data_IF_504690943840
#
_entry.id   IF_504690943840
#
_cell.length_a   1.000
_cell.length_b   1.000
_cell.length_c   1.000
_cell.angle_alpha   90.00
_cell.angle_beta   90.00
_cell.angle_gamma   90.00
#
_symmetry.space_group_name_H-M   'P 1'
#
loop_
_entity.id
_entity.type
_entity.pdbx_description
1 polymer ?
#
# COMPACT_ATOMS: atom_id res chain seq x y z
N UNK A 1 27.91 30.12 20.27
CA UNK A 1 27.36 31.15 21.12
C UNK A 1 25.46 31.30 21.13
N UNK A 2 24.90 31.26 21.83
CA UNK A 2 23.47 31.13 21.98
C UNK A 2 23.09 32.95 21.61
N UNK A 3 22.71 33.09 20.68
CA UNK A 3 22.25 34.47 20.63
C UNK A 3 20.69 34.59 20.50
N UNK A 4 20.21 35.13 21.71
CA UNK A 4 18.82 35.30 21.91
C UNK A 4 18.36 36.40 20.71
N UNK A 5 18.63 37.06 20.29
CA UNK A 5 18.17 38.11 19.59
C UNK A 5 17.30 37.38 18.31
N UNK A 6 18.42 36.88 17.77
CA UNK A 6 18.50 35.98 16.92
C UNK A 6 17.34 35.13 16.41
N UNK A 7 16.98 34.35 18.05
CA UNK A 7 15.88 33.52 17.84
C UNK A 7 14.78 33.89 18.33
N UNK A 8 14.77 35.18 19.33
CA UNK A 8 13.35 35.88 18.92
C UNK A 8 12.84 36.47 17.90
N UNK A 9 13.84 36.96 16.99
CA UNK A 9 13.25 36.82 15.38
C UNK A 9 12.85 36.08 14.60
N UNK A 10 13.64 35.09 14.58
CA UNK A 10 13.21 33.33 14.28
C UNK A 10 11.64 32.95 14.93
N UNK A 11 11.10 33.28 15.85
CA UNK A 11 9.77 33.01 16.81
C UNK A 11 8.97 33.65 16.90
N UNK A 12 9.40 35.25 16.11
CA UNK A 12 7.94 36.31 15.64
C UNK A 12 8.08 35.70 14.21
N UNK A 13 8.83 35.64 13.29
CA UNK A 13 8.80 35.10 11.68
C UNK A 13 7.87 34.15 11.72
N UNK A 14 8.38 33.27 12.33
CA UNK A 14 7.24 31.89 12.89
C UNK A 14 5.56 32.05 12.84
N UNK A 15 5.41 33.44 13.88
CA UNK A 15 4.30 33.46 14.08
C UNK A 15 3.60 34.12 13.05
N UNK A 16 4.49 35.17 12.11
CA UNK A 16 4.06 36.15 11.01
C UNK A 16 3.23 34.92 9.68
N UNK A 17 4.45 33.55 9.58
CA UNK A 17 4.27 32.91 8.72
C UNK A 17 3.06 31.72 8.66
N UNK A 18 2.87 31.87 10.48
CA UNK A 18 1.36 30.41 9.97
C UNK A 18 0.18 31.14 11.16
N UNK A 19 0.68 31.99 11.92
CA UNK A 19 -0.76 32.51 12.75
C UNK A 19 -1.64 33.34 11.95
N UNK A 20 -2.94 34.00 12.64
CA UNK A 20 -4.18 34.57 11.97
C UNK A 20 -3.72 35.80 13.55
N UNK A 21 -2.45 36.57 13.61
CA UNK A 21 -2.34 37.05 14.02
C UNK A 21 -1.89 38.61 13.58
N UNK A 22 -2.46 39.80 14.08
CA UNK A 22 -1.89 41.11 13.44
C UNK A 22 -0.80 41.62 13.80
N UNK A 23 0.22 42.55 13.01
CA UNK A 23 1.51 43.05 13.58
C UNK A 23 1.63 43.62 14.91
N UNK A 24 0.92 43.86 15.08
CA UNK A 24 0.27 44.45 16.82
C UNK A 24 0.40 43.85 17.39
N UNK A 25 -0.08 42.86 17.69
CA UNK A 25 -0.35 41.09 18.41
C UNK A 25 0.87 40.65 18.37
N UNK A 26 1.57 40.31 16.91
CA UNK A 26 3.26 40.06 17.69
C UNK A 26 3.84 40.87 18.01
N UNK A 27 4.11 41.84 17.96
CA UNK A 27 4.94 43.07 18.76
C UNK A 27 4.38 43.36 20.31
N UNK A 28 3.27 43.02 20.60
CA UNK A 28 3.27 42.85 21.89
C UNK A 28 3.57 41.41 22.86
N UNK A 29 3.15 40.33 21.94
CA UNK A 29 3.70 39.35 22.43
C UNK A 29 5.13 39.16 22.18
N UNK A 30 5.98 39.98 21.50
CA UNK A 30 7.46 39.88 21.66
C UNK A 30 8.11 40.31 22.78
N UNK A 31 6.95 41.63 23.07
CA UNK A 31 6.97 42.62 24.20
C UNK A 31 7.19 41.30 25.50
N UNK A 32 5.44 40.97 25.80
CA UNK A 32 5.86 39.95 26.70
C UNK A 32 7.17 38.51 26.71
N UNK A 33 7.29 38.17 25.83
CA UNK A 33 8.58 37.35 25.56
C UNK A 33 9.96 37.87 26.12
N UNK A 34 10.13 38.64 25.68
CA UNK A 34 11.14 39.66 26.33
C UNK A 34 11.65 39.98 27.68
N UNK A 35 10.33 40.31 28.02
CA UNK A 35 10.02 40.66 29.92
C UNK A 35 10.07 39.39 30.29
N UNK A 36 9.67 38.07 30.23
CA UNK A 36 9.77 37.04 31.21
C UNK A 36 11.09 36.35 30.80
N UNK A 37 11.73 36.74 29.73
CA UNK A 37 13.20 36.25 29.15
C UNK A 37 14.06 36.59 30.28
N UNK A 38 13.77 38.53 30.48
CA UNK A 38 14.68 39.37 31.33
C UNK A 38 14.71 38.60 32.84
N UNK A 39 13.27 38.63 33.51
CA UNK A 39 12.80 37.76 34.89
C UNK A 39 13.34 36.61 35.10
N UNK A 40 13.74 35.43 34.06
CA UNK A 40 14.59 34.14 34.22
C UNK A 40 16.07 34.15 34.49
N UNK A 41 16.33 35.37 33.50
CA UNK A 41 17.84 36.02 33.21
C UNK A 41 18.14 36.28 34.96
N UNK A 42 17.20 37.48 35.42
CA UNK A 42 17.74 38.13 36.48
C UNK A 42 17.64 36.63 38.26
N UNK A 43 16.84 36.08 37.49
CA UNK A 43 16.26 34.89 38.24
C UNK A 43 17.91 33.37 38.62
N UNK A 44 18.56 33.78 37.48
CA UNK A 44 19.60 32.79 37.63
C UNK A 44 19.27 31.60 36.04
N UNK A 45 18.69 32.37 35.35
CA UNK A 45 19.07 31.35 34.15
C UNK A 45 19.44 31.84 33.36
N UNK A 46 20.06 30.65 32.22
CA UNK A 46 20.95 30.97 31.38
C UNK A 46 20.04 31.29 30.08
N UNK A 47 20.27 32.36 28.82
CA UNK A 47 19.66 32.76 28.28
C UNK A 47 18.83 32.20 27.33
N UNK A 48 19.56 30.41 27.28
CA UNK A 48 18.53 29.65 26.24
C UNK A 48 17.74 28.16 27.16
N UNK A 49 17.76 28.46 28.39
CA UNK A 49 16.99 28.22 29.17
C UNK A 49 15.94 28.79 29.25
N UNK A 50 16.08 30.40 29.34
CA UNK A 50 14.97 31.59 30.23
C UNK A 50 14.39 31.34 28.42
N UNK A 51 14.68 31.53 27.45
CA UNK A 51 13.82 31.48 25.71
C UNK A 51 12.80 30.30 26.18
N UNK A 52 13.59 28.82 25.92
CA UNK A 52 12.63 28.03 26.05
C UNK A 52 11.65 27.85 26.91
N UNK A 53 11.73 28.23 28.37
CA UNK A 53 10.41 28.25 29.32
C UNK A 53 9.41 29.50 29.18
N UNK A 54 10.07 30.61 28.77
CA UNK A 54 9.27 32.01 28.25
C UNK A 54 8.24 31.24 27.16
N UNK A 55 8.84 30.51 26.28
CA UNK A 55 8.13 30.07 25.16
C UNK A 55 6.96 29.16 25.44
N UNK A 56 7.37 28.26 26.37
CA UNK A 56 6.62 27.12 26.33
C UNK A 56 5.46 28.22 27.46
N UNK A 57 5.63 28.74 28.72
CA UNK A 57 4.83 29.68 29.17
C UNK A 57 3.50 30.45 28.32
N UNK A 58 4.09 31.22 26.97
CA UNK A 58 3.20 31.76 26.13
C UNK A 58 2.66 31.12 25.35
N UNK A 59 3.10 30.11 25.00
CA UNK A 59 2.18 28.39 24.13
C UNK A 59 0.97 28.15 25.20
N UNK A 60 1.03 28.28 26.55
CA UNK A 60 0.09 27.88 27.37
C UNK A 60 -0.59 29.05 27.77
N UNK A 61 -0.69 30.27 27.32
CA UNK A 61 -1.32 31.18 27.88
C UNK A 61 -2.79 31.18 26.56
N UNK A 62 -3.50 30.05 26.57
CA UNK A 62 -5.10 30.38 26.76
C UNK A 62 -5.38 31.11 28.10
N UNK A 63 -5.00 31.35 28.92
CA UNK A 63 -4.86 31.96 30.01
C UNK A 63 -4.79 32.81 30.71
N UNK A 64 -4.58 34.16 29.10
CA UNK A 64 -5.13 35.47 29.43
C UNK A 64 -6.54 35.96 28.94
N UNK A 65 -7.64 35.22 29.59
CA UNK A 65 -8.79 35.08 29.20
C UNK A 65 -9.86 35.96 30.53
N UNK A 66 -8.94 36.74 30.73
CA UNK A 66 -9.33 37.69 32.39
C UNK A 66 -9.59 39.11 31.99
N UNK A 67 -9.14 39.62 30.85
CA UNK A 67 -9.50 41.43 30.38
C UNK A 67 -10.51 40.79 29.00
N UNK A 68 -10.70 40.06 28.25
CA UNK A 68 -11.47 39.87 27.18
C UNK A 68 -13.02 39.06 27.41
N UNK A 69 -13.49 38.61 28.66
CA UNK A 69 -14.50 38.04 28.87
C UNK A 69 -15.50 39.12 28.98
N UNK A 70 -14.89 40.58 29.31
CA UNK A 70 -15.87 40.94 29.46
C UNK A 70 -17.19 41.79 28.15
N UNK A 71 -17.11 41.55 27.10
CA UNK A 71 -17.57 41.98 25.66
C UNK A 71 -18.25 40.53 24.93
N UNK A 72 -18.11 39.41 25.25
CA UNK A 72 -18.55 38.19 24.42
C UNK A 72 -19.28 36.94 25.05
N UNK A 73 -19.61 37.08 26.41
CA UNK A 73 -19.12 35.85 27.06
C UNK A 73 -20.96 35.10 27.43
N UNK A 74 -21.84 35.62 26.69
CA UNK A 74 -23.12 34.30 26.47
C UNK A 74 -23.12 33.66 25.50
N UNK A 75 -22.13 33.71 24.66
CA UNK A 75 -21.98 32.65 23.27
C UNK A 75 -21.03 31.92 22.97
N UNK A 76 -19.86 32.33 24.19
CA UNK A 76 -18.65 31.53 24.54
C UNK A 76 -18.85 30.52 25.05
N UNK A 77 -19.43 30.82 26.30
CA UNK A 77 -19.41 29.46 27.37
C UNK A 77 -20.05 28.01 26.50
N UNK A 78 -21.09 28.36 26.26
CA UNK A 78 -22.23 27.76 25.17
C UNK A 78 -21.20 26.59 24.34
N UNK A 79 -19.79 27.14 23.72
CA UNK A 79 -19.11 26.71 22.95
C UNK A 79 -17.97 25.69 23.79
N UNK A 80 -17.73 26.44 24.98
CA UNK A 80 -16.52 25.97 25.39
C UNK A 80 -16.83 24.40 26.65
N UNK A 81 -18.03 24.74 27.07
CA UNK A 81 -18.80 23.61 27.97
C UNK A 81 -19.06 21.96 27.16
N UNK A 82 -19.41 22.85 26.23
CA UNK A 82 -20.04 21.70 25.84
C UNK A 82 -18.66 21.25 24.51
N UNK A 83 -17.59 20.80 24.86
CA UNK A 83 -16.85 20.26 23.93
C UNK A 83 -17.80 19.66 22.61
N UNK A 84 -18.21 20.27 21.13
CA UNK A 84 -18.87 19.50 20.60
C UNK A 84 -18.47 17.55 20.87
N UNK A 85 -19.55 17.21 20.86
CA UNK A 85 -19.62 15.72 21.06
C UNK A 85 -18.97 14.85 20.75
N UNK A 86 -18.72 15.22 19.12
CA UNK A 86 -17.30 15.15 18.25
C UNK A 86 -17.34 16.05 17.40
N UNK A 87 -15.50 16.55 17.45
CA UNK A 87 -14.64 17.37 16.57
C UNK A 87 -15.13 16.31 15.09
N UNK A 88 -15.43 17.35 14.09
CA UNK A 88 -15.62 16.98 12.63
C UNK A 88 -14.51 15.89 12.41
N UNK A 89 -13.18 15.85 12.79
CA UNK A 89 -12.79 14.62 12.63
C UNK A 89 -12.67 13.34 13.25
N UNK A 90 -13.42 13.59 14.26
CA UNK A 90 -13.66 12.39 15.22
C UNK A 90 -15.29 11.49 14.50
N UNK A 91 -15.71 12.47 14.12
CA UNK A 91 -17.39 12.27 13.53
C UNK A 91 -17.14 11.46 12.32
N UNK A 92 -16.03 12.11 11.52
CA UNK A 92 -15.43 11.32 10.11
C UNK A 92 -14.66 9.95 10.46
N UNK A 93 -13.93 10.27 11.11
CA UNK A 93 -13.28 8.82 11.96
C UNK A 93 -14.26 7.93 12.01
N UNK A 94 -15.50 7.95 13.00
CA UNK A 94 -16.18 6.89 13.44
C UNK A 94 -16.95 6.82 12.62
N UNK A 95 -17.52 7.54 11.38
CA UNK A 95 -18.25 7.03 9.83
C UNK A 95 -17.32 6.24 9.43
N UNK A 96 -15.81 6.76 8.96
CA UNK A 96 -14.98 5.54 8.02
C UNK A 96 -15.11 4.10 8.79
N UNK A 97 -14.75 3.64 10.22
CA UNK A 97 -14.96 2.98 11.41
C UNK A 97 -16.24 2.76 10.65
N UNK A 98 -17.59 2.93 11.29
CA UNK A 98 -18.21 2.10 10.57
C UNK A 98 -18.98 1.85 9.02
N UNK A 99 -18.47 2.25 8.15
CA UNK A 99 -18.55 2.30 6.72
C UNK A 99 -17.23 0.63 6.75
N UNK A 100 -16.27 0.03 7.68
CA UNK A 100 -15.15 -0.87 7.45
C UNK A 100 -15.90 -1.99 7.94
N UNK A 101 -16.89 -1.82 8.92
CA UNK A 101 -17.46 -2.91 9.60
C UNK A 101 -18.52 -2.95 9.11
N UNK A 102 -19.45 -2.25 8.49
CA UNK A 102 -20.63 -2.51 7.49
C UNK A 102 -20.12 -3.25 6.31
N UNK A 103 -19.08 -2.57 5.48
CA UNK A 103 -18.64 -3.46 4.17
C UNK A 103 -17.84 -4.70 4.90
N UNK A 104 -17.05 -5.04 5.56
CA UNK A 104 -16.35 -6.29 5.97
C UNK A 104 -18.09 -7.35 6.16
N UNK A 105 -19.26 -6.82 7.01
CA UNK A 105 -20.05 -7.71 7.11
C UNK A 105 -20.56 -7.47 5.72
N UNK A 106 -20.85 -6.99 4.94
CA UNK A 106 -21.63 -7.14 3.49
C UNK A 106 -20.62 -7.94 2.75
N UNK A 107 -19.56 -7.79 2.75
CA UNK A 107 -18.72 -8.88 1.96
C UNK A 107 -18.44 -10.02 2.64
N UNK A 108 -18.53 -10.50 3.90
CA UNK A 108 -18.80 -12.25 4.75
C UNK A 108 -20.11 -12.64 3.70
N UNK A 109 -21.06 -11.50 3.84
CA UNK A 109 -22.23 -12.30 3.62
C UNK A 109 -22.42 -12.69 1.99
N UNK A 110 -22.00 -11.61 1.38
CA UNK A 110 -21.64 -11.97 -0.04
C UNK A 110 -21.07 -12.97 -0.63
N UNK A 111 -19.98 -13.68 0.52
CA UNK A 111 -19.30 -14.68 0.44
C UNK A 111 -20.28 -15.90 0.64
N UNK A 112 -21.22 -15.98 1.30
CA UNK A 112 -22.04 -16.50 1.97
C UNK A 112 -23.33 -16.91 1.01
N UNK A 113 -23.94 -15.80 0.00
CA UNK A 113 -25.38 -15.99 -0.86
C UNK A 113 -24.65 -17.33 -1.74
N UNK A 114 -23.59 -17.55 -2.16
CA UNK A 114 -23.54 -18.64 -2.70
C UNK A 114 -24.04 -20.18 -2.68
N UNK A 115 -23.50 -19.64 -1.24
CA UNK A 115 -24.26 -21.72 -0.41
C UNK A 115 -26.19 -21.49 -0.30
N UNK A 116 -26.55 -20.27 -0.60
CA UNK A 116 -28.01 -20.43 -0.52
C UNK A 116 -28.60 -21.05 -1.78
N UNK A 117 -27.66 -20.96 -3.15
CA UNK A 117 -27.93 -21.71 -4.43
C UNK A 117 -27.52 -22.73 -4.61
N UNK A 118 -26.87 -23.74 -3.33
CA UNK A 118 -26.31 -25.12 -3.27
C UNK A 118 -25.01 -24.78 -3.96
N UNK A 119 -24.30 -23.95 -3.98
CA UNK A 119 -22.38 -23.75 -3.86
C UNK A 119 -21.77 -24.47 -2.75
N UNK A 120 -21.97 -25.28 -1.95
CA UNK A 120 -20.87 -25.41 -0.71
C UNK A 120 -20.03 -25.26 -0.64
N UNK A 121 -19.14 -23.85 -0.07
CA UNK A 121 -17.61 -23.82 0.20
C UNK A 121 -16.80 -24.83 -0.14
N UNK A 122 -16.49 -25.76 1.09
CA UNK A 122 -15.98 -26.53 0.78
C UNK A 122 -16.04 -27.76 -0.08
N UNK A 123 -15.07 -28.27 -0.78
CA UNK A 123 -15.08 -29.75 -1.64
C UNK A 123 -14.95 -30.76 -0.50
N UNK A 124 -14.79 -31.93 -0.79
CA UNK A 124 -14.76 -33.63 -0.18
C UNK A 124 -13.15 -33.32 0.60
N UNK A 125 -12.70 -32.79 0.10
CA UNK A 125 -11.13 -32.76 0.96
C UNK A 125 -11.00 -32.08 1.53
N UNK A 126 -11.91 -30.91 1.85
CA UNK A 126 -11.91 -29.62 3.16
C UNK A 126 -11.59 -28.53 2.27
N UNK A 127 -10.95 -28.22 1.25
CA UNK A 127 -10.50 -27.29 0.30
C UNK A 127 -11.60 -26.36 -0.05
N UNK A 128 -11.56 -25.02 0.18
CA UNK A 128 -11.96 -24.18 -0.72
C UNK A 128 -12.16 -24.47 -2.59
N UNK A 129 -13.74 -24.36 -3.02
CA UNK A 129 -13.78 -25.07 -4.56
C UNK A 129 -13.15 -23.91 -5.19
N UNK A 130 -12.81 -24.10 -6.38
CA UNK A 130 -12.09 -23.51 -7.12
C UNK A 130 -13.21 -21.84 -7.52
N UNK A 131 -14.54 -22.27 -7.66
CA UNK A 131 -15.93 -21.17 -7.99
C UNK A 131 -14.86 -20.02 -7.11
N UNK A 132 -15.00 -20.20 -5.35
CA UNK A 132 -14.78 -19.87 -4.38
C UNK A 132 -13.52 -18.71 -5.01
N UNK A 133 -12.56 -19.30 -4.96
CA UNK A 133 -10.75 -19.08 -5.45
C UNK A 133 -10.95 -17.91 -6.41
N UNK A 134 -11.76 -17.89 -7.52
CA UNK A 134 -11.87 -17.86 -8.38
C UNK A 134 -12.49 -16.09 -8.16
N UNK A 135 -13.46 -16.18 -7.35
CA UNK A 135 -14.55 -15.40 -7.48
C UNK A 135 -14.14 -14.27 -6.13
N UNK A 136 -12.93 -14.35 -5.89
CA UNK A 136 -12.80 -13.79 -4.15
C UNK A 136 -12.62 -12.70 -4.04
N UNK A 137 -12.30 -12.19 -5.50
CA UNK A 137 -11.32 -10.37 -5.14
C UNK A 137 -13.10 -9.90 -5.59
N UNK A 138 -14.02 -10.38 -6.21
CA UNK A 138 -14.94 -10.23 -6.44
C UNK A 138 -16.03 -9.63 -5.07
N UNK A 139 -15.64 -10.70 -4.06
CA UNK A 139 -16.56 -10.93 -2.69
C UNK A 139 -15.96 -9.62 -1.92
N UNK A 140 -14.73 -8.75 -2.20
CA UNK A 140 -13.84 -7.79 -1.35
C UNK A 140 -13.67 -6.50 -2.48
N UNK A 141 -12.81 -6.73 -3.37
CA UNK A 141 -12.88 -6.01 -4.17
C UNK A 141 -13.41 -4.58 -4.23
N UNK A 142 -15.04 -4.42 -4.53
CA UNK A 142 -15.45 -4.00 -5.11
C UNK A 142 -15.89 -2.99 -3.54
N UNK A 143 -16.45 -3.34 -2.73
CA UNK A 143 -16.89 -2.81 -1.07
C UNK A 143 -15.18 -1.87 -0.45
N UNK A 144 -13.79 -2.02 -1.00
CA UNK A 144 -13.07 -1.48 -0.97
C UNK A 144 -12.80 -0.25 -1.79
N UNK A 145 -12.92 -0.46 -3.18
CA UNK A 145 -13.17 0.80 -4.27
C UNK A 145 -14.40 1.48 -3.51
N UNK A 146 -15.57 1.00 -3.37
CA UNK A 146 -16.65 1.92 -2.46
C UNK A 146 -16.48 2.58 -1.44
N UNK A 147 -15.37 2.34 -0.50
CA UNK A 147 -14.92 2.65 0.81
C UNK A 147 -13.84 4.18 0.56
N UNK A 148 -13.09 3.97 -0.89
CA UNK A 148 -12.63 5.05 -1.41
C UNK A 148 -13.24 6.17 -2.25
N UNK A 149 -14.36 5.60 -2.79
CA UNK A 149 -14.81 6.64 -3.50
C UNK A 149 -15.71 7.23 -3.06
N UNK A 150 -16.71 7.07 -1.67
CA UNK A 150 -17.29 7.73 -0.38
C UNK A 150 -16.45 8.82 -0.11
N UNK A 151 -14.92 8.70 0.27
CA UNK A 151 -13.84 8.87 1.22
C UNK A 151 -13.65 9.91 0.42
N UNK A 152 -13.08 9.90 -1.15
CA UNK A 152 -13.13 10.98 -1.74
C UNK A 152 -13.87 11.35 -2.29
N UNK A 153 -15.24 11.56 -2.46
CA UNK A 153 -16.27 11.89 -2.54
C UNK A 153 -16.67 12.27 -4.56
N UNK A 154 -16.28 10.71 -4.88
CA UNK A 154 -16.22 10.71 -5.91
C UNK A 154 -17.83 11.41 -7.04
N UNK A 155 -17.62 11.56 -7.94
CA UNK A 155 -18.33 11.97 -9.18
C UNK A 155 -19.33 10.44 -9.42
N UNK A 156 -20.73 10.77 -9.36
CA UNK A 156 -21.15 9.18 -10.22
C UNK A 156 -20.66 8.92 -11.32
N UNK A 157 -19.62 9.63 -12.23
CA UNK A 157 -19.89 9.02 -13.42
C UNK A 157 -18.27 8.00 -12.90
N UNK A 158 -17.55 8.40 -12.08
CA UNK A 158 -16.30 7.43 -11.81
C UNK A 158 -16.99 6.06 -10.52
N UNK A 159 -18.17 6.57 -9.95
CA UNK A 159 -18.97 5.12 -9.28
C UNK A 159 -19.13 4.26 -10.73
N UNK A 160 -19.97 4.70 -11.39
CA UNK A 160 -20.56 3.99 -12.55
C UNK A 160 -19.53 2.97 -13.54
N UNK A 161 -18.19 3.79 -13.30
CA UNK A 161 -16.66 3.21 -14.30
C UNK A 161 -16.37 2.37 -13.58
N UNK A 162 -15.61 2.15 -12.53
CA UNK A 162 -15.51 1.23 -11.43
C UNK A 162 -16.72 0.06 -11.00
N UNK A 163 -17.37 0.26 -10.97
CA UNK A 163 -18.52 -0.96 -10.66
C UNK A 163 -18.92 -1.40 -12.00
N UNK A 164 -18.91 -0.49 -12.96
CA UNK A 164 -18.97 -1.55 -14.43
C UNK A 164 -17.77 -2.26 -15.25
N UNK A 165 -16.44 -2.23 -14.20
CA UNK A 165 -15.86 -3.10 -14.47
C UNK A 165 -16.06 -3.85 -13.64
N UNK A 166 -15.86 -3.81 -12.40
CA UNK A 166 -16.35 -4.88 -11.59
C UNK A 166 -17.33 -5.91 -11.90
N UNK A 167 -18.53 -5.27 -12.07
CA UNK A 167 -20.08 -6.40 -12.64
C UNK A 167 -19.29 -7.02 -14.19
N UNK A 168 -18.87 -6.07 -15.18
CA UNK A 168 -18.51 -6.73 -16.46
C UNK A 168 -17.12 -7.73 -16.35
N UNK A 169 -16.04 -7.66 -15.46
CA UNK A 169 -15.37 -8.65 -15.10
C UNK A 169 -16.11 -9.81 -14.38
N UNK A 170 -16.95 -9.56 -13.70
CA UNK A 170 -17.97 -10.65 -12.88
C UNK A 170 -18.71 -11.60 -13.71
N UNK A 171 -19.15 -10.88 -14.97
CA UNK A 171 -20.27 -11.42 -15.61
C UNK A 171 -19.21 -12.14 -16.72
N UNK A 172 -17.59 -11.57 -17.55
CA UNK A 172 -17.11 -12.53 -18.34
C UNK A 172 -16.40 -13.49 -17.53
N UNK A 173 -15.82 -13.89 -16.16
CA UNK A 173 -15.11 -14.66 -15.66
C UNK A 173 -15.96 -15.69 -15.29
N UNK A 174 -17.04 -15.40 -14.95
CA UNK A 174 -18.02 -16.64 -14.87
C UNK A 174 -18.50 -16.99 -15.65
N UNK A 175 -19.11 -16.81 -16.75
CA UNK A 175 -19.76 -17.15 -18.17
C UNK A 175 -18.61 -17.99 -19.24
N UNK A 176 -17.17 -17.44 -18.89
CA UNK A 176 -16.07 -18.64 -19.60
C UNK A 176 -16.29 -19.85 -18.73
N UNK A 177 -16.35 -20.78 -19.64
CA UNK A 177 -16.56 -22.17 -19.67
C UNK A 177 -14.57 -22.82 -19.04
N UNK A 178 -14.63 -23.68 -18.87
CA UNK A 178 -13.23 -24.21 -17.78
C UNK A 178 -13.04 -25.82 -18.36
N UNK A 179 -11.95 -26.37 -19.19
CA UNK A 179 -11.99 -27.13 -19.91
C UNK A 179 -10.34 -28.19 -19.21
N UNK A 180 -10.68 -29.52 -19.10
CA UNK A 180 -9.30 -29.96 -18.37
C UNK A 180 -8.31 -29.53 -19.58
N UNK A 181 -6.97 -29.21 -19.14
CA UNK A 181 -6.38 -29.01 -17.22
C UNK A 181 -6.61 -27.90 -16.95
N UNK A 182 -7.40 -26.83 -17.41
CA UNK A 182 -8.28 -25.76 -16.48
C UNK A 182 -6.70 -24.62 -16.90
N UNK A 183 -6.09 -24.74 -16.91
CA UNK A 183 -4.57 -23.95 -17.34
C UNK A 183 -4.94 -22.08 -17.23
N UNK A 184 -6.14 -22.24 -18.05
CA UNK A 184 -6.57 -20.63 -17.71
C UNK A 184 -6.94 -19.81 -17.06
N UNK A 185 -7.85 -21.12 -16.34
CA UNK A 185 -8.33 -21.02 -14.98
C UNK A 185 -7.48 -20.56 -14.05
N UNK A 186 -6.64 -21.44 -14.11
CA UNK A 186 -5.86 -20.96 -12.89
C UNK A 186 -4.98 -19.64 -13.20
N UNK A 187 -4.56 -19.35 -14.49
CA UNK A 187 -3.95 -18.07 -14.88
C UNK A 187 -4.97 -16.76 -14.49
N UNK A 188 -6.23 -17.24 -14.37
CA UNK A 188 -7.09 -16.06 -14.55
C UNK A 188 -7.49 -16.04 -13.05
N UNK A 189 -7.64 -16.99 -11.63
CA UNK A 189 -7.39 -17.36 -10.44
C UNK A 189 -5.96 -16.14 -10.16
N UNK A 190 -4.84 -15.91 -10.84
CA UNK A 190 -3.54 -15.47 -10.06
C UNK A 190 -3.66 -13.93 -10.99
N UNK A 191 -4.21 -13.65 -12.13
CA UNK A 191 -4.21 -12.54 -12.92
C UNK A 191 -4.68 -11.24 -12.35
N UNK A 192 -6.52 -12.18 -12.19
CA UNK A 192 -7.55 -11.06 -12.11
C UNK A 192 -7.81 -10.17 -10.64
N UNK A 193 -6.91 -10.91 -9.49
CA UNK A 193 -6.72 -9.88 -8.35
C UNK A 193 -5.79 -8.60 -8.59
N UNK A 194 -4.60 -9.13 -9.37
CA UNK A 194 -3.98 -7.97 -9.68
C UNK A 194 -4.74 -6.87 -10.84
N UNK A 195 -5.36 -7.62 -11.47
CA UNK A 195 -5.93 -6.48 -12.71
C UNK A 195 -7.00 -5.52 -11.42
N UNK A 196 -8.31 -6.12 -10.70
CA UNK A 196 -8.86 -5.51 -10.19
C UNK A 196 -8.01 -5.10 -8.73
N UNK A 197 -7.08 -4.97 -8.15
CA UNK A 197 -6.44 -3.95 -7.82
C UNK A 197 -5.76 -2.67 -8.11
N UNK A 198 -5.79 -3.20 -9.83
CA UNK A 198 -5.49 -1.68 -9.93
C UNK A 198 -6.47 -0.95 -10.43
N UNK A 199 -7.49 -1.54 -10.64
CA UNK A 199 -8.95 -1.03 -10.73
C UNK A 199 -9.17 -0.20 -9.44
N UNK A 200 -9.33 -0.69 -8.58
CA UNK A 200 -9.09 -0.28 -7.08
C UNK A 200 -8.30 1.16 -6.86
N UNK A 201 -7.04 0.87 -7.33
CA UNK A 201 -6.48 2.08 -7.76
C UNK A 201 -6.58 3.20 -8.37
N UNK A 202 -7.37 3.15 -9.63
CA UNK A 202 -8.16 4.47 -9.66
C UNK A 202 -9.04 4.79 -8.57
N UNK A 203 -10.10 3.96 -7.73
CA UNK A 203 -11.01 4.88 -7.01
C UNK A 203 -9.92 5.41 -5.82
N UNK A 204 -8.76 4.73 -5.38
CA UNK A 204 -7.69 5.61 -4.32
C UNK A 204 -7.07 6.58 -4.60
N UNK A 205 -6.61 7.10 -5.77
CA UNK A 205 -6.22 8.32 -6.78
C UNK A 205 -7.12 9.15 -7.07
N UNK A 206 -8.25 8.78 -7.52
CA UNK A 206 -9.14 9.97 -7.97
C UNK A 206 -8.38 10.51 -8.83
N UNK A 207 -9.07 12.08 -8.88
CA UNK A 207 -8.03 13.14 -9.78
C UNK A 207 -6.98 13.09 -10.38
N UNK A 208 -5.96 12.52 -9.16
CA UNK A 208 -4.89 12.93 -9.07
C UNK A 208 -3.61 11.51 -9.77
N UNK A 209 -4.72 10.51 -11.18
CA UNK A 209 -4.13 9.17 -11.51
C UNK A 209 -2.98 10.18 -12.92
N UNK A 210 -3.61 11.06 -13.38
CA UNK A 210 -2.20 11.54 -14.51
C UNK A 210 -1.18 11.68 -14.09
N UNK A 211 -0.76 12.28 -12.75
CA UNK A 211 -0.10 12.54 -11.82
C UNK A 211 0.96 11.49 -11.58
N UNK A 212 2.81 11.30 -11.57
CA UNK A 212 3.17 10.38 -10.95
C UNK A 212 3.27 10.22 -9.23
N UNK A 213 3.12 11.65 -8.87
CA UNK A 213 2.78 11.73 -7.12
C UNK A 213 1.33 10.42 -7.27
N UNK A 214 0.46 10.72 -7.23
CA UNK A 214 -0.35 10.10 -6.89
C UNK A 214 -0.66 8.45 -7.72
N UNK A 215 0.01 7.92 -8.52
CA UNK A 215 0.76 6.45 -8.78
C UNK A 215 1.57 6.18 -7.25
N UNK A 216 2.68 6.80 -7.24
CA UNK A 216 3.14 6.45 -6.30
C UNK A 216 2.67 6.46 -4.72
N UNK A 217 2.07 7.20 -4.61
CA UNK A 217 1.06 6.98 -3.29
C UNK A 217 0.19 5.98 -3.54
N UNK A 218 -0.16 5.26 -4.43
CA UNK A 218 -0.97 4.22 -4.63
C UNK A 218 -0.36 2.72 -4.47
N UNK A 219 0.97 2.73 -4.97
CA UNK A 219 2.12 2.13 -4.73
C UNK A 219 2.53 1.75 -3.30
N UNK A 220 2.83 3.13 -2.83
CA UNK A 220 3.20 2.52 -1.94
C UNK A 220 2.16 2.34 -0.42
N UNK A 221 0.97 2.84 -1.04
CA UNK A 221 -0.16 2.16 -0.04
C UNK A 221 -0.36 0.49 0.05
N UNK A 222 -0.56 0.17 -1.16
CA UNK A 222 -0.28 -1.36 -1.81
C UNK A 222 0.46 -1.73 -0.91
N UNK A 223 2.10 -1.98 -1.15
CA UNK A 223 2.93 -2.00 0.09
C UNK A 223 2.54 -2.33 1.45
N UNK A 224 2.23 -1.27 1.75
CA UNK A 224 2.02 -1.35 3.53
C UNK A 224 0.54 -1.89 3.46
N UNK A 225 -0.38 -1.74 2.63
CA UNK A 225 -1.54 -2.37 2.95
C UNK A 225 -1.19 -4.55 2.65
N UNK A 226 0.07 -4.93 1.76
CA UNK A 226 0.61 -6.43 1.87
C UNK A 226 0.87 -6.82 3.22
N UNK A 227 1.69 -5.35 4.03
CA UNK A 227 2.14 -5.60 5.40
C UNK A 227 1.30 -5.78 6.44
N UNK A 228 0.44 -4.75 6.74
CA UNK A 228 -0.05 -4.62 7.75
C UNK A 228 -1.34 -6.02 7.31
N UNK A 229 -1.79 -6.04 6.22
CA UNK A 229 -2.29 -7.35 5.46
C UNK A 229 -2.33 -8.28 6.47
N UNK A 230 -1.02 -9.31 6.18
CA UNK A 230 -0.44 -10.03 6.21
C UNK A 230 -0.35 -10.45 8.14
N UNK A 231 -0.33 -9.18 8.49
CA UNK A 231 -0.35 -9.47 10.37
C UNK A 231 -1.91 -9.17 10.92
N UNK A 232 -2.40 -8.23 10.07
CA UNK A 232 -3.83 -8.40 10.33
C UNK A 232 -4.22 -10.01 10.25
N UNK A 233 -4.22 -10.47 9.61
CA UNK A 233 -4.46 -11.85 9.08
C UNK A 233 -4.20 -12.70 10.03
N UNK A 234 -2.92 -12.64 10.06
CA UNK A 234 -1.69 -13.79 11.55
C UNK A 234 -2.55 -13.59 12.61
N UNK A 235 -3.40 -12.15 13.03
CA UNK A 235 -3.98 -11.90 14.43
C UNK A 235 -5.22 -12.73 13.77
N UNK A 236 -5.74 -13.11 13.12
CA UNK A 236 -7.56 -13.37 12.74
C UNK A 236 -7.11 -15.50 12.89
N UNK A 237 -5.67 -15.65 12.11
CA UNK A 237 -5.49 -17.00 12.30
C UNK A 237 -5.18 -17.43 14.10
N UNK A 238 -4.85 -16.69 14.38
CA UNK A 238 -4.56 -16.99 16.19
C UNK A 238 -5.19 -17.11 17.50
N UNK A 239 -6.62 -15.87 16.62
CA UNK A 239 -7.77 -15.82 17.07
C UNK A 239 -8.11 -17.00 16.42
N UNK A 240 -8.21 -17.68 15.75
CA UNK A 240 -9.02 -19.31 14.80
C UNK A 240 -8.31 -19.73 15.86
N UNK A 241 -7.06 -20.01 16.43
CA UNK A 241 -6.12 -21.28 16.43
C UNK A 241 -6.75 -21.27 18.44
N UNK A 242 -6.61 -20.06 19.11
CA UNK A 242 -7.25 -20.03 20.39
C UNK A 242 -8.76 -20.57 20.36
N UNK A 243 -9.71 -20.49 19.86
CA UNK A 243 -10.85 -20.76 19.43
C UNK A 243 -11.02 -21.84 19.65
N UNK A 244 -10.50 -22.78 18.88
CA UNK A 244 -10.11 -24.21 18.53
C UNK A 244 -10.05 -25.01 19.97
N UNK A 245 -8.77 -24.47 20.69
CA UNK A 245 -8.36 -24.76 21.91
C UNK A 245 -9.28 -24.48 22.94
N UNK A 246 -9.88 -23.75 22.88
CA UNK A 246 -10.95 -23.33 24.26
C UNK A 246 -11.92 -23.80 24.30
N UNK A 247 -12.42 -24.34 22.69
CA UNK A 247 -13.68 -25.14 22.62
C UNK A 247 -13.77 -26.46 22.44
N UNK A 248 -12.29 -27.33 22.42
CA UNK A 248 -11.90 -28.81 22.40
C UNK A 248 -11.63 -28.95 23.68
N UNK A 249 -11.30 -27.84 24.60
CA UNK A 249 -11.43 -28.26 26.40
C UNK A 249 -12.47 -28.53 26.71
N UNK A 250 -13.66 -28.56 26.22
CA UNK A 250 -14.56 -28.55 26.90
C UNK A 250 -15.64 -29.34 25.97
N UNK A 251 -14.97 -30.09 24.99
CA UNK A 251 -15.41 -30.95 23.94
C UNK A 251 -16.35 -30.45 22.85
N UNK A 252 -16.59 -29.67 22.25
CA UNK A 252 -17.01 -28.64 21.14
C UNK A 252 -16.58 -28.49 20.30
N UNK A 253 -16.67 -29.43 18.99
CA UNK A 253 -15.93 -29.17 17.81
C UNK A 253 -16.88 -27.93 17.11
N UNK A 254 -15.96 -26.86 17.10
CA UNK A 254 -16.21 -25.72 16.19
C UNK A 254 -15.59 -25.80 14.61
N UNK A 255 -14.76 -26.74 13.94
CA UNK A 255 -14.49 -26.95 12.64
C UNK A 255 -15.17 -25.77 12.04
N UNK A 256 -16.23 -26.47 11.84
CA UNK A 256 -17.16 -25.93 10.90
C UNK A 256 -17.77 -24.10 10.85
N UNK A 257 -17.60 -23.94 11.95
CA UNK A 257 -18.03 -22.79 12.12
C UNK A 257 -16.56 -21.72 11.97
N UNK A 258 -15.36 -22.50 12.29
CA UNK A 258 -14.54 -21.66 12.22
C UNK A 258 -13.82 -21.24 10.61
N UNK A 259 -14.32 -23.03 9.88
CA UNK A 259 -14.39 -22.64 8.51
C UNK A 259 -15.16 -21.76 7.51
N UNK A 260 -16.07 -22.24 7.66
CA UNK A 260 -17.75 -21.18 7.01
C UNK A 260 -17.70 -19.70 7.87
N UNK A 261 -17.71 -19.39 8.65
CA UNK A 261 -17.46 -18.42 9.17
C UNK A 261 -16.48 -17.48 9.57
N UNK A 262 -16.32 -18.09 10.70
CA UNK A 262 -14.89 -17.06 11.45
C UNK A 262 -13.61 -16.98 10.59
N UNK A 263 -13.27 -17.53 9.52
CA UNK A 263 -12.40 -17.52 8.77
C UNK A 263 -12.79 -16.47 7.47
N UNK A 264 -14.20 -16.82 7.18
CA UNK A 264 -14.88 -15.74 6.12
C UNK A 264 -15.07 -14.31 6.62
N UNK A 265 -15.79 -13.92 7.38
CA UNK A 265 -15.99 -12.76 7.96
C UNK A 265 -14.85 -11.93 8.47
N UNK A 266 -13.70 -13.06 9.24
CA UNK A 266 -12.50 -12.29 9.74
C UNK A 266 -11.79 -12.07 8.79
N UNK A 267 -11.61 -12.91 7.61
CA UNK A 267 -10.62 -11.89 6.29
C UNK A 267 -11.41 -11.24 5.55
N UNK A 268 -12.58 -11.05 5.48
CA UNK A 268 -13.36 -9.57 4.84
C UNK A 268 -12.84 -8.35 6.22
N UNK A 269 -13.16 -9.05 7.09
CA UNK A 269 -12.94 -7.79 8.25
C UNK A 269 -10.88 -6.93 8.46
N UNK A 270 -10.09 -8.14 7.83
CA UNK A 270 -8.99 -8.08 7.99
C UNK A 270 -8.37 -7.39 6.87
N UNK A 271 -9.29 -7.65 6.13
CA UNK A 271 -9.09 -6.76 4.52
C UNK A 271 -9.74 -5.48 4.48
N UNK A 272 -10.62 -5.36 4.93
CA UNK A 272 -11.17 -3.89 5.32
C UNK A 272 -10.40 -3.02 5.94
N UNK A 273 -10.29 -3.56 7.42
CA UNK A 273 -9.47 -3.07 8.46
C UNK A 273 -8.17 -2.61 8.38
N UNK A 274 -7.49 -3.48 7.48
CA UNK A 274 -5.96 -3.13 6.49
C UNK A 274 -6.28 -1.90 5.93
N UNK A 275 -7.06 -2.31 5.04
CA UNK A 275 -7.04 -0.26 3.89
C UNK A 275 -7.42 0.67 5.01
N UNK A 276 -8.20 0.63 5.81
CA UNK A 276 -8.56 1.78 6.89
C UNK A 276 -6.92 2.09 7.65
N UNK A 277 -6.63 1.10 7.74
CA UNK A 277 -5.30 1.38 9.49
C UNK A 277 -4.20 1.75 8.64
N UNK A 278 -4.08 1.72 7.40
CA UNK A 278 -3.02 2.34 6.15
C UNK A 278 -3.32 3.65 5.92
N UNK A 279 -4.86 3.80 5.50
CA UNK A 279 -5.24 5.20 5.22
C UNK A 279 -5.50 6.30 6.05
N UNK A 280 -5.22 6.06 7.55
CA UNK A 280 -5.48 6.54 8.98
C UNK A 280 -3.84 6.78 9.13
N UNK A 281 -3.07 6.39 9.14
CA UNK A 281 -2.08 6.01 9.18
C UNK A 281 -0.66 7.22 8.88
N UNK A 282 -1.03 7.82 7.30
CA UNK A 282 -0.24 8.31 6.29
C UNK A 282 -0.02 9.72 6.94
N UNK A 283 -0.15 9.82 8.12
CA UNK A 283 0.05 11.62 8.35
C UNK A 283 0.47 10.97 9.68
N UNK A 284 1.05 10.27 10.41
CA UNK A 284 1.46 10.56 11.89
C UNK A 284 3.22 9.23 12.32
N UNK A 285 3.05 8.42 10.95
CA UNK A 285 4.54 7.36 11.50
C UNK A 285 5.02 6.96 9.87
N UNK A 286 6.40 6.59 10.18
CA UNK A 286 7.20 6.42 9.02
C UNK A 286 6.92 4.61 8.04
N UNK A 287 6.91 4.56 6.88
CA UNK A 287 6.34 3.74 6.27
C UNK A 287 7.19 2.12 6.23
N UNK A 288 6.83 1.28 7.20
CA UNK A 288 7.50 0.30 7.03
C UNK A 288 8.12 -0.43 5.59
N UNK A 289 7.49 0.00 4.39
CA UNK A 289 7.33 -0.75 3.02
C UNK A 289 9.32 -0.29 2.86
N UNK A 290 9.45 0.56 2.81
CA UNK A 290 10.64 1.08 2.96
C UNK A 290 11.39 0.66 3.40
N UNK A 291 11.33 0.83 4.82
CA UNK A 291 12.42 0.09 6.34
C UNK A 291 12.65 -1.40 5.96
N UNK A 292 11.81 -1.87 5.34
CA UNK A 292 11.91 -3.50 4.90
C UNK A 292 12.67 -3.56 3.69
N UNK A 293 12.39 -2.86 2.87
CA UNK A 293 13.00 -2.65 1.53
C UNK A 293 14.67 -2.80 1.69
N UNK A 294 15.45 -1.36 2.47
CA UNK A 294 16.88 -1.25 2.75
C UNK A 294 17.10 -2.56 3.52
N UNK A 295 16.49 -3.17 4.66
CA UNK A 295 17.09 -4.85 5.02
C UNK A 295 17.05 -5.41 3.99
N UNK A 296 16.29 -5.59 3.43
CA UNK A 296 15.96 -7.21 2.14
C UNK A 296 16.69 -7.04 0.83
N UNK A 297 16.71 -5.79 0.62
CA UNK A 297 17.44 -5.44 -0.95
C UNK A 297 19.26 -6.19 -1.14
N UNK A 298 19.58 -5.92 0.19
CA UNK A 298 21.41 -6.25 0.45
C UNK A 298 21.02 -7.79 0.45
N UNK A 299 20.46 -8.60 1.40
CA UNK A 299 20.16 -10.40 1.23
C UNK A 299 19.80 -10.78 -0.24
N UNK A 300 19.06 -10.17 -1.02
CA UNK A 300 18.24 -10.90 -1.86
C UNK A 300 20.00 -11.14 -2.91
N UNK A 301 20.48 -9.59 -2.71
CA UNK A 301 21.34 -9.42 -3.96
C UNK A 301 22.07 -10.05 -3.62
N UNK A 302 22.97 -10.74 -2.31
CA UNK A 302 23.68 -11.55 -2.12
C UNK A 302 23.29 -13.05 -2.40
N UNK A 303 22.13 -13.20 -2.04
CA UNK A 303 21.28 -14.68 -2.81
C UNK A 303 21.53 -14.80 -4.40
N UNK A 304 21.26 -14.24 -4.42
CA UNK A 304 20.75 -13.65 -6.57
C UNK A 304 22.23 -14.12 -6.67
N UNK A 305 23.43 -12.82 -6.43
CA UNK A 305 24.78 -13.12 -7.11
C UNK A 305 25.83 -14.25 -6.42
N UNK A 306 25.07 -15.41 -5.08
CA UNK A 306 25.57 -16.24 -4.86
C UNK A 306 25.03 -17.61 -5.84
N UNK A 307 23.47 -17.68 -6.17
CA UNK A 307 23.10 -18.28 -7.57
C UNK A 307 23.13 -18.48 -8.12
N UNK A 308 24.13 -16.95 -9.27
CA UNK A 308 24.40 -17.13 -10.32
C UNK A 308 26.16 -17.59 -10.18
N UNK A 309 26.70 -17.15 -9.11
CA UNK A 309 27.83 -17.83 -8.81
C UNK A 309 27.77 -19.57 -8.64
N UNK A 310 26.71 -20.08 -8.19
CA UNK A 310 26.82 -21.74 -8.38
C UNK A 310 26.28 -22.26 -9.55
N UNK A 311 25.53 -21.67 -9.76
CA UNK A 311 25.01 -21.87 -11.81
C UNK A 311 25.96 -22.40 -12.45
N UNK A 312 27.11 -21.13 -12.87
CA UNK A 312 28.47 -21.05 -13.20
C UNK A 312 29.20 -22.38 -12.92
N UNK A 313 29.21 -22.16 -12.06
CA UNK A 313 30.46 -23.56 -11.39
C UNK A 313 29.64 -24.94 -11.26
N UNK A 314 28.80 -25.13 -11.25
CA UNK A 314 27.80 -26.38 -11.40
C UNK A 314 27.71 -26.72 -12.65
N UNK A 315 27.67 -25.79 -13.82
CA UNK A 315 26.99 -25.84 -15.19
C UNK A 315 25.61 -26.02 -15.52
N UNK A 316 24.79 -26.37 -14.32
CA UNK A 316 23.60 -26.78 -14.33
C UNK A 316 22.84 -25.58 -14.41
N UNK A 317 22.16 -25.23 -15.14
CA UNK A 317 20.63 -24.28 -15.50
C UNK A 317 19.60 -25.03 -14.75
N UNK A 318 18.59 -24.36 -13.39
CA UNK A 318 17.54 -24.93 -12.93
C UNK A 318 16.47 -24.54 -13.62
N UNK A 319 16.36 -23.71 -14.87
CA UNK A 319 15.44 -23.07 -15.55
C UNK A 319 14.75 -23.98 -16.59
N UNK A 320 15.63 -25.05 -16.82
CA UNK A 320 14.75 -26.22 -17.45
C UNK A 320 13.54 -26.82 -16.79
N UNK A 321 13.80 -27.00 -15.15
CA UNK A 321 12.51 -27.79 -14.77
C UNK A 321 11.26 -26.78 -14.45
N UNK A 322 10.47 -27.24 -14.63
CA UNK A 322 8.95 -26.39 -14.28
C UNK A 322 8.83 -25.62 -12.61
N UNK A 323 9.27 -26.39 -11.86
CA UNK A 323 8.73 -25.59 -10.70
C UNK A 323 9.86 -24.50 -10.18
N UNK A 324 11.28 -24.69 -10.66
CA UNK A 324 12.36 -23.53 -10.28
C UNK A 324 11.80 -22.27 -11.45
N UNK A 325 11.45 -22.55 -12.43
CA UNK A 325 11.16 -20.67 -13.16
C UNK A 325 9.76 -20.15 -12.21
N UNK A 326 8.64 -20.57 -11.69
CA UNK A 326 7.90 -20.16 -10.58
C UNK A 326 8.51 -19.65 -9.81
N UNK A 327 9.37 -20.22 -8.84
CA UNK A 327 10.57 -19.88 -8.26
C UNK A 327 11.15 -18.10 -8.40
N UNK A 328 11.74 -18.36 -9.44
CA UNK A 328 12.28 -17.20 -10.03
C UNK A 328 11.37 -16.26 -10.25
N UNK A 329 10.15 -16.41 -11.05
CA UNK A 329 9.27 -14.81 -11.32
C UNK A 329 8.81 -14.68 -10.13
N UNK A 330 8.55 -15.62 -9.22
CA UNK A 330 8.57 -14.83 -7.98
C UNK A 330 9.91 -13.93 -7.07
N UNK A 331 10.58 -14.70 -6.76
CA UNK A 331 11.90 -13.77 -7.13
C UNK A 331 12.04 -12.56 -7.49
N UNK A 332 11.79 -12.29 -8.68
CA UNK A 332 11.85 -11.16 -9.96
C UNK A 332 10.84 -10.43 -9.54
N UNK A 333 9.66 -10.79 -9.66
CA UNK A 333 8.69 -9.75 -8.63
C UNK A 333 8.66 -9.38 -7.41
N UNK A 334 9.65 -10.39 -6.33
CA UNK A 334 10.03 -9.60 -4.93
C UNK A 334 10.87 -8.70 -5.25
N UNK A 335 11.84 -8.69 -6.09
CA UNK A 335 12.75 -7.87 -6.25
C UNK A 335 12.48 -6.38 -6.77
N UNK A 336 11.40 -6.33 -7.49
CA UNK A 336 10.98 -5.37 -8.80
C UNK A 336 10.53 -4.61 -7.15
N UNK A 337 9.53 -5.06 -6.35
CA UNK A 337 8.17 -4.59 -5.12
C UNK A 337 9.57 -4.17 -4.22
N UNK A 338 11.01 -4.76 -3.91
CA UNK A 338 12.12 -4.18 -3.07
C UNK A 338 12.90 -2.57 -3.97
N UNK A 339 13.17 -3.10 -5.30
CA UNK A 339 13.54 -1.48 -6.06
C UNK A 339 12.54 -0.53 -6.24
N UNK A 340 11.75 -0.61 -6.32
CA UNK A 340 10.27 -0.01 -6.30
C UNK A 340 10.09 0.89 -4.83
N UNK A 341 10.03 0.02 -3.91
CA UNK A 341 9.97 0.45 -2.36
C UNK A 341 11.28 1.31 -1.88
N UNK A 342 12.34 0.84 -2.63
CA UNK A 342 13.84 2.22 -2.04
C UNK A 342 13.33 3.17 -3.73
N UNK A 343 13.36 3.26 -4.63
CA UNK A 343 13.12 4.67 -5.27
C UNK A 343 12.06 5.36 -4.46
N UNK A 344 10.39 4.46 -3.82
CA UNK A 344 9.68 5.42 -3.30
C UNK A 344 10.01 5.79 -2.00
N UNK A 345 10.88 5.48 -0.94
CA UNK A 345 11.40 5.97 0.18
C UNK A 345 12.60 6.95 -0.04
N UNK A 346 12.94 7.42 -1.38
CA UNK A 346 13.55 8.51 -1.40
C UNK A 346 13.66 9.73 -1.71
N UNK A 347 14.28 10.68 -0.60
CA UNK A 347 14.16 12.24 -1.33
C UNK A 347 14.87 12.82 -2.15
N UNK A 348 14.24 13.05 -3.33
CA UNK A 348 14.19 13.54 -4.42
C UNK A 348 15.80 14.78 -4.39
N UNK A 349 15.84 15.36 -3.53
CA UNK A 349 16.61 16.64 -3.04
C UNK A 349 18.30 16.15 -2.66
N UNK A 350 18.26 14.62 -1.98
CA UNK A 350 19.25 14.60 -1.42
C UNK A 350 20.30 13.85 -3.17
N UNK A 351 21.54 13.87 -3.09
CA UNK A 351 22.79 13.35 -3.74
C UNK A 351 22.39 11.77 -4.00
N UNK A 352 23.10 11.19 -4.93
CA UNK A 352 23.17 9.65 -4.92
C UNK A 352 23.67 9.24 -3.82
N UNK A 353 23.07 8.21 -3.08
CA UNK A 353 23.79 7.47 -2.22
C UNK A 353 23.92 6.14 -1.96
N UNK A 354 24.40 5.47 -1.12
CA UNK A 354 24.55 3.74 -1.34
C UNK A 354 23.39 2.71 -1.54
N UNK A 355 22.18 3.16 -1.31
CA UNK A 355 21.16 2.59 -1.89
C UNK A 355 20.60 2.38 -2.82
N UNK A 356 21.26 3.80 -3.33
CA UNK A 356 20.86 4.00 -4.77
C UNK A 356 21.93 2.93 -5.59
N UNK A 357 23.10 2.79 -5.35
CA UNK A 357 23.70 1.91 -6.09
C UNK A 357 23.72 0.33 -6.22
N UNK A 358 23.06 0.24 -4.31
CA UNK A 358 22.62 -1.56 -4.65
C UNK A 358 21.16 -1.30 -5.27
N UNK A 359 20.62 -0.56 -5.53
CA UNK A 359 19.59 -0.64 -6.18
C UNK A 359 19.76 -0.79 -7.62
N UNK A 360 21.19 -0.26 -7.87
CA UNK A 360 21.02 -0.53 -9.14
C UNK A 360 22.24 -1.74 -9.85
N UNK A 361 22.85 -2.25 -8.34
CA UNK A 361 23.25 -3.24 -8.67
C UNK A 361 22.04 -4.45 -8.50
N UNK A 362 21.15 -4.46 -7.82
CA UNK A 362 20.10 -5.20 -7.95
C UNK A 362 19.63 -5.44 -8.66
N UNK A 363 19.07 -4.22 -9.60
CA UNK A 363 18.48 -4.18 -11.17
C UNK A 363 19.50 -5.55 -12.20
N UNK A 364 20.39 -4.63 -11.60
CA UNK A 364 21.38 -5.17 -12.98
C UNK A 364 21.43 -6.89 -12.97
N UNK A 365 21.62 -7.69 -12.16
CA UNK A 365 21.71 -8.88 -11.11
C UNK A 365 20.29 -9.40 -11.34
N UNK A 366 19.55 -8.66 -11.31
CA UNK A 366 17.53 -9.42 -11.62
C UNK A 366 17.84 -9.57 -12.83
N UNK A 367 18.35 -8.27 -14.08
CA UNK A 367 18.57 -8.40 -15.67
C UNK A 367 18.98 -9.67 -16.03
N UNK A 368 20.26 -10.07 -15.34
CA UNK A 368 20.70 -11.11 -16.05
C UNK A 368 20.14 -12.66 -15.75
N UNK A 369 19.60 -12.77 -14.50
CA UNK A 369 18.62 -13.63 -14.10
C UNK A 369 17.62 -13.89 -15.20
N UNK A 370 16.91 -12.77 -15.31
CA UNK A 370 15.44 -12.43 -16.21
C UNK A 370 15.80 -13.07 -17.40
N UNK A 371 17.20 -12.38 -18.05
CA UNK A 371 17.64 -12.73 -19.20
C UNK A 371 17.75 -14.34 -19.56
N UNK A 372 17.80 -14.97 -18.61
CA UNK A 372 18.48 -16.73 -18.45
C UNK A 372 16.95 -17.54 -18.57
N UNK A 373 15.96 -16.56 -17.82
CA UNK A 373 14.85 -17.23 -17.37
C UNK A 373 14.34 -17.13 -18.85
N UNK A 374 14.00 -16.06 -19.40
CA UNK A 374 13.54 -15.59 -20.90
C UNK A 374 14.32 -17.00 -21.67
N UNK A 375 15.42 -16.91 -22.05
CA UNK A 375 16.11 -17.70 -22.66
C UNK A 375 15.83 -19.03 -22.57
N UNK A 376 15.11 -19.43 -21.47
CA UNK A 376 14.63 -21.05 -21.20
C UNK A 376 13.44 -21.29 -21.51
N UNK A 377 12.76 -20.24 -21.33
CA UNK A 377 11.21 -19.78 -21.84
C UNK A 377 11.21 -20.24 -23.39
N UNK A 378 12.03 -19.28 -24.06
CA UNK A 378 12.44 -19.50 -25.69
C UNK A 378 12.60 -20.20 -26.11
N UNK A 379 13.09 -21.40 -25.27
CA UNK A 379 13.95 -22.79 -25.14
C UNK A 379 12.73 -23.91 -25.73
N UNK A 380 11.81 -23.79 -24.53
CA UNK A 380 10.41 -24.42 -24.07
C UNK A 380 9.85 -24.37 -24.77
N UNK A 381 8.97 -23.10 -25.67
CA UNK A 381 8.64 -22.97 -26.35
C UNK A 381 8.51 -23.19 -27.66
N UNK A 382 10.12 -23.60 -28.28
CA UNK A 382 10.10 -23.99 -29.35
C UNK A 382 10.55 -25.44 -29.57
N UNK A 383 11.06 -26.24 -28.32
CA UNK A 383 11.16 -27.56 -28.12
C UNK A 383 9.65 -28.25 -27.90
N UNK A 384 8.51 -27.27 -27.11
CA UNK A 384 7.57 -28.61 -26.82
C UNK A 384 6.23 -27.69 -26.81
N UNK A 385 6.25 -26.21 -27.73
CA UNK A 385 4.93 -25.47 -27.98
C UNK A 385 4.51 -24.46 -27.27
N UNK A 386 3.65 -23.88 -27.89
CA UNK A 386 2.93 -22.62 -27.19
C UNK A 386 1.63 -23.33 -26.17
N UNK A 387 1.67 -22.63 -24.72
CA UNK A 387 0.93 -23.50 -23.70
C UNK A 387 0.84 -21.85 -22.71
N UNK A 388 -0.49 -22.03 -22.61
CA UNK A 388 -1.35 -20.92 -21.80
C UNK A 388 0.58 -20.66 -20.82
N UNK A 389 0.51 -21.21 -20.12
CA UNK A 389 1.30 -21.06 -18.80
C UNK A 389 2.76 -20.50 -19.64
N UNK A 390 3.21 -21.01 -20.38
CA UNK A 390 4.40 -20.91 -20.89
C UNK A 390 3.98 -19.00 -21.93
N UNK A 391 3.47 -18.92 -22.13
CA UNK A 391 3.32 -17.66 -22.56
C UNK A 391 2.68 -16.61 -21.55
N UNK A 392 2.45 -16.97 -20.77
CA UNK A 392 2.08 -16.00 -19.65
C UNK A 392 3.20 -15.96 -19.16
N UNK A 393 3.74 -17.01 -18.58
CA UNK A 393 5.35 -16.49 -17.94
C UNK A 393 6.47 -15.89 -19.33
N UNK A 394 6.35 -15.70 -20.23
CA UNK A 394 7.06 -15.03 -21.56
C UNK A 394 6.64 -13.52 -21.17
N UNK A 395 5.27 -13.39 -21.02
CA UNK A 395 5.23 -11.80 -21.36
C UNK A 395 5.30 -11.52 -19.99
N UNK A 396 5.22 -11.73 -18.65
CA UNK A 396 5.69 -11.51 -17.25
C UNK A 396 7.01 -10.95 -17.57
N UNK A 397 7.74 -12.34 -17.96
CA UNK A 397 9.61 -11.97 -17.52
C UNK A 397 9.62 -10.40 -18.78
N UNK A 398 9.00 -10.72 -19.94
CA UNK A 398 9.45 -9.56 -20.62
C UNK A 398 8.94 -8.16 -20.14
N UNK A 399 7.15 -8.39 -19.67
CA UNK A 399 7.65 -7.00 -19.17
C UNK A 399 8.06 -6.46 -18.06
N UNK A 400 8.83 -7.32 -16.97
CA UNK A 400 10.00 -7.27 -15.78
C UNK A 400 11.11 -6.64 -16.86
N UNK A 401 11.61 -7.45 -17.62
CA UNK A 401 12.98 -7.33 -18.76
C UNK A 401 12.67 -5.48 -19.19
N UNK A 402 11.48 -5.36 -19.14
CA UNK A 402 11.57 -3.89 -20.39
C UNK A 402 11.31 -2.80 -18.62
N UNK A 403 10.66 -3.23 -17.73
CA UNK A 403 10.73 -2.07 -16.48
C UNK A 403 12.12 -2.05 -16.11
N UNK A 404 12.58 -3.37 -15.84
CA UNK A 404 13.86 -3.15 -15.10
C UNK A 404 15.19 -2.23 -16.03
N UNK A 405 15.13 -2.69 -17.10
CA UNK A 405 16.41 -2.21 -18.19
C UNK A 405 15.68 -0.81 -18.35
N UNK A 406 14.59 -0.33 -18.32
CA UNK A 406 14.73 1.33 -18.00
C UNK A 406 15.10 1.73 -16.84
N UNK A 407 14.33 1.19 -16.16
CA UNK A 407 15.36 1.64 -14.41
C UNK A 407 16.95 2.00 -14.37
N UNK A 408 17.48 0.90 -14.89
CA UNK A 408 18.75 0.62 -15.29
C UNK A 408 19.38 1.42 -15.89
N UNK A 409 18.57 2.13 -17.53
CA UNK A 409 19.77 3.05 -18.21
C UNK A 409 19.25 4.56 -17.49
N UNK A 410 17.95 4.86 -16.65
CA UNK A 410 17.39 5.84 -16.20
C UNK A 410 18.82 6.52 -14.83
N UNK A 411 18.94 4.91 -13.90
CA UNK A 411 19.83 5.31 -12.86
C UNK A 411 21.71 5.80 -13.59
N UNK A 412 21.92 4.95 -14.59
CA UNK A 412 22.94 5.12 -14.98
C UNK A 412 23.08 6.27 -15.43
N UNK A 413 21.76 6.95 -16.23
CA UNK A 413 21.90 8.18 -16.29
C UNK A 413 22.16 9.26 -15.25
N UNK A 414 21.20 9.54 -14.01
CA UNK A 414 21.23 9.62 -13.28
C UNK A 414 22.77 10.00 -12.47
N UNK A 415 23.21 8.69 -12.44
CA UNK A 415 24.51 8.86 -12.32
C UNK A 415 25.78 9.57 -12.78
N UNK A 416 25.25 9.52 -14.25
CA UNK A 416 26.32 10.01 -14.92
C UNK A 416 25.83 12.07 -15.02
N UNK A 417 24.72 12.19 -14.02
CA UNK A 417 23.93 13.82 -14.02
C UNK A 417 22.93 13.95 -15.03
N UNK A 418 22.99 12.93 -16.27
CA UNK A 418 21.77 13.06 -17.11
C UNK A 418 20.79 13.89 -17.16
N UNK A 419 20.04 13.06 -16.24
CA UNK A 419 18.58 12.79 -15.61
C UNK A 419 18.38 12.82 -13.87
N UNK A 420 17.20 13.66 -14.26
CA UNK A 420 16.51 13.83 -12.57
C UNK A 420 15.86 12.80 -11.65
N UNK A 421 16.40 12.73 -11.19
CA UNK A 421 15.55 11.61 -10.32
C UNK A 421 13.94 11.24 -10.47
N UNK A 422 13.46 12.28 -10.37
CA UNK A 422 11.84 11.97 -10.99
C UNK A 422 11.20 11.43 -12.35
N UNK A 423 12.35 11.09 -13.04
CA UNK A 423 12.20 10.39 -14.50
C UNK A 423 11.79 9.19 -13.88
N UNK A 424 12.78 8.40 -12.74
CA UNK A 424 12.88 6.97 -12.35
C UNK A 424 11.43 6.89 -11.73
N UNK A 425 11.14 7.85 -10.78
CA UNK A 425 9.49 7.90 -10.28
C UNK A 425 8.47 7.86 -11.47
N UNK A 426 8.64 9.00 -12.35
CA UNK A 426 7.78 8.60 -14.04
C UNK A 426 7.64 6.89 -14.53
N UNK A 427 8.87 6.65 -14.57
CA UNK A 427 9.10 5.44 -15.41
C UNK A 427 8.40 4.55 -14.61
N UNK A 428 8.54 4.31 -13.41
CA UNK A 428 8.14 3.09 -12.42
C UNK A 428 6.64 2.95 -12.43
N UNK A 429 6.07 4.54 -12.55
CA UNK A 429 4.49 4.82 -12.12
C UNK A 429 3.90 4.55 -13.28
N UNK A 430 4.43 4.68 -14.09
CA UNK A 430 3.70 4.73 -15.76
C UNK A 430 4.23 3.25 -15.96
N UNK A 431 4.47 2.40 -16.00
CA UNK A 431 5.07 1.04 -15.86
C UNK A 431 3.51 0.07 -15.27
N UNK A 432 2.79 0.58 -13.85
CA UNK A 432 1.37 0.33 -13.76
C UNK A 432 0.42 0.33 -15.08
N UNK A 433 1.10 1.14 -16.10
CA UNK A 433 0.04 0.52 -17.54
C UNK A 433 -0.01 -0.58 -17.79
N UNK A 434 1.23 -0.89 -18.11
CA UNK A 434 1.98 -2.22 -18.84
C UNK A 434 1.10 -3.29 -18.06
N UNK A 435 1.36 -3.37 -16.60
CA UNK A 435 1.23 -4.06 -15.76
C UNK A 435 -0.82 -4.64 -15.40
N UNK A 436 -0.88 -3.24 -15.76
CA UNK A 436 -3.01 -3.32 -16.25
C UNK A 436 -3.04 -4.10 -17.06
N UNK A 437 -2.80 -3.74 -18.30
CA UNK A 437 -3.07 -4.09 -19.88
C UNK A 437 -2.15 -5.93 -19.76
N UNK A 438 -1.36 -6.43 -19.01
CA UNK A 438 -0.71 -7.45 -19.15
C UNK A 438 -1.27 -8.08 -18.21
N UNK A 439 -2.40 -8.17 -16.93
CA UNK A 439 -3.01 -8.84 -16.22
C UNK A 439 -4.58 -8.78 -17.04
N UNK A 440 -5.29 -7.60 -17.58
CA UNK A 440 -6.22 -8.07 -17.97
C UNK A 440 -6.47 -9.27 -19.67
N UNK A 441 -4.93 -8.76 -20.06
CA UNK A 441 -4.78 -9.96 -21.32
C UNK A 441 -4.65 -11.12 -21.45
N UNK A 442 -4.53 -11.84 -20.15
CA UNK A 442 -4.04 -12.91 -19.08
C UNK A 442 -5.57 -13.17 -18.31
N UNK A 443 -5.91 -12.50 -17.59
CA UNK A 443 -7.55 -12.93 -17.42
C UNK A 443 -8.44 -13.36 -18.33
N UNK A 444 -8.55 -12.10 -19.24
CA UNK A 444 -9.93 -12.06 -20.57
C UNK A 444 -9.74 -12.68 -21.92
N UNK A 445 -8.58 -13.05 -22.06
CA UNK A 445 -7.81 -12.39 -23.57
C UNK A 445 -7.40 -14.35 -23.68
N UNK A 446 -6.61 -14.53 -22.58
CA UNK A 446 -6.03 -15.77 -22.75
C UNK A 446 -6.91 -17.03 -22.87
N UNK A 447 -7.91 -17.39 -22.22
CA UNK A 447 -9.31 -18.12 -22.12
C UNK A 447 -10.04 -18.08 -23.55
N UNK A 448 -10.01 -17.62 -24.15
CA UNK A 448 -10.48 -17.15 -25.31
C UNK A 448 -8.97 -18.10 -26.65
N UNK A 449 -7.99 -17.46 -26.33
CA UNK A 449 -7.29 -17.59 -27.17
C UNK A 449 -6.99 -19.45 -27.31
N UNK A 450 -6.65 -19.59 -25.73
CA UNK A 450 -6.41 -21.47 -25.28
C UNK A 450 -7.85 -21.89 -25.27
N UNK A 451 -9.06 -21.56 -26.43
CA UNK A 451 -10.01 -21.80 -26.24
C UNK A 451 -10.58 -22.61 -24.67
N UNK A 452 -10.05 -22.02 -23.67
CA UNK A 452 -10.63 -22.13 -21.88
C UNK A 452 -10.20 -23.78 -21.71
N UNK A 453 -8.83 -23.99 -22.51
CA UNK A 453 -7.71 -25.11 -21.37
C UNK A 453 -7.16 -24.74 -20.38
#
# INVERSE_FOLDING_TARGET
MFDLETQIHSWSDHLRAYGNLSDSDIYELENHLRDEIEDLIAAGLTPDESLLISVKRLGNVEAISHEFAKVNTENLWKHLLVEPIDSPAKQQNRRDIALVVIFALLAGTLFKIPELFGFGLLDQDGELKIFFIKNLSFFILPFIAAFFLIKRKAELKTWSTILGIFILAALIINAYPSFDPHHTEYLTIFHLPLFLWLVVGAAYIGREWRGSQGRMNFIRFTGEAFIYGVLVMAGVMVLCAFTAVIFEAIQIDVENFLSEYLLIYGGCAAAMITVYLVEAKKSVVENFAPILAKIFSPLFLITMVAFLIVMIITGNSPFMERDFLIGFDLMLALVLGLVLYVISARDIRQPANLFDYLNLTLILTALVIDGIALSAILFRLSAFGITPNKLAALGENLALLGNLAGLAWLYIGYFKRKFDFTKLIKWQTDYLYVYFSWTAIVAFIFPIIFRFS
#
